data_IF_424695675337
#
_entry.id   IF_424695675337
#
_cell.length_a   1.000
_cell.length_b   1.000
_cell.length_c   1.000
_cell.angle_alpha   90.00
_cell.angle_beta   90.00
_cell.angle_gamma   90.00
#
_symmetry.space_group_name_H-M   'P 1'
#
loop_
_entity.id
_entity.type
_entity.pdbx_description
1 polymer ?
#
# COMPACT_ATOMS: atom_id res chain seq x y z
N UNK A 1 15.59 -17.58 -1.92
CA UNK A 1 14.95 -17.12 -2.87
C UNK A 1 14.47 -17.74 -4.27
N UNK A 2 13.12 -18.17 -4.08
CA UNK A 2 12.74 -19.14 -5.55
C UNK A 2 11.78 -17.91 -6.75
N UNK A 3 13.15 -18.34 -7.72
CA UNK A 3 12.14 -17.25 -8.83
C UNK A 3 11.41 -18.35 -9.50
N UNK A 4 9.85 -17.80 -9.99
CA UNK A 4 9.15 -18.69 -10.66
C UNK A 4 10.05 -19.27 -11.77
N UNK A 5 9.66 -20.62 -11.90
CA UNK A 5 10.30 -21.03 -13.57
C UNK A 5 10.37 -20.57 -14.59
N UNK A 6 11.32 -19.79 -14.95
CA UNK A 6 11.63 -19.67 -16.67
C UNK A 6 10.64 -19.40 -17.58
N UNK A 7 9.91 -18.62 -18.03
CA UNK A 7 9.09 -18.96 -19.27
C UNK A 7 7.99 -17.85 -19.35
N UNK A 8 7.61 -17.06 -18.45
CA UNK A 8 6.32 -15.97 -18.52
C UNK A 8 7.17 -14.64 -19.30
N UNK A 9 6.91 -13.91 -19.87
CA UNK A 9 6.82 -12.69 -20.22
C UNK A 9 6.33 -12.04 -19.15
N UNK A 10 7.22 -10.86 -18.38
CA UNK A 10 6.71 -10.15 -17.36
C UNK A 10 6.00 -9.90 -16.85
N UNK A 11 5.93 -10.20 -15.43
CA UNK A 11 5.29 -10.19 -14.09
C UNK A 11 5.23 -8.80 -14.55
N UNK A 12 3.86 -8.67 -14.12
CA UNK A 12 3.50 -7.06 -13.89
C UNK A 12 3.56 -6.94 -12.35
N UNK A 13 3.66 -5.49 -12.49
CA UNK A 13 4.24 -5.14 -10.81
C UNK A 13 3.10 -5.50 -9.95
N UNK A 14 2.06 -5.07 -10.31
CA UNK A 14 0.91 -6.06 -9.14
C UNK A 14 0.92 -7.44 -8.81
N UNK A 15 1.69 -8.27 -9.80
CA UNK A 15 1.86 -9.61 -9.82
C UNK A 15 3.12 -10.06 -9.14
N UNK A 16 3.95 -8.69 -8.80
CA UNK A 16 5.18 -9.15 -8.36
C UNK A 16 4.73 -8.86 -7.14
N UNK A 17 3.97 -7.69 -6.88
CA UNK A 17 3.67 -6.59 -5.44
C UNK A 17 2.65 -8.03 -4.38
N UNK A 18 1.87 -8.78 -5.33
CA UNK A 18 0.70 -9.89 -4.90
C UNK A 18 1.50 -11.39 -4.29
N UNK A 19 2.85 -11.79 -5.14
CA UNK A 19 3.98 -12.49 -5.04
C UNK A 19 4.55 -12.52 -3.66
N UNK A 20 5.36 -11.39 -3.87
CA UNK A 20 5.72 -10.60 -2.15
C UNK A 20 4.81 -10.72 -0.78
N UNK A 21 3.55 -10.50 -0.70
CA UNK A 21 2.83 -10.67 0.31
C UNK A 21 2.05 -12.09 0.51
N UNK A 22 2.47 -12.80 -0.52
CA UNK A 22 1.79 -14.26 -0.05
C UNK A 22 3.05 -14.79 0.52
N UNK A 23 4.55 -14.84 -0.07
CA UNK A 23 5.53 -15.10 0.63
C UNK A 23 6.02 -14.76 1.81
N UNK A 24 5.84 -13.55 2.00
CA UNK A 24 5.72 -12.75 3.38
C UNK A 24 4.93 -13.05 4.71
N UNK A 25 3.08 -13.43 4.16
CA UNK A 25 2.03 -13.86 4.85
C UNK A 25 2.69 -15.78 5.42
N UNK A 26 3.54 -16.39 4.43
CA UNK A 26 3.27 -17.72 4.87
C UNK A 26 4.51 -17.67 5.51
N UNK A 27 5.89 -16.87 5.51
CA UNK A 27 7.26 -16.59 6.46
C UNK A 27 6.55 -16.34 7.65
N UNK A 28 5.58 -15.43 8.13
CA UNK A 28 5.23 -14.99 9.12
C UNK A 28 4.30 -16.70 9.85
N UNK A 29 3.80 -17.13 8.99
CA UNK A 29 2.81 -18.32 9.53
C UNK A 29 3.82 -19.40 9.77
N UNK A 30 4.74 -19.09 9.61
CA UNK A 30 6.17 -20.35 9.23
C UNK A 30 6.05 -21.75 8.59
N UNK A 31 5.06 -21.26 7.24
CA UNK A 31 4.82 -22.56 6.24
C UNK A 31 5.74 -22.15 5.07
N UNK A 32 6.32 -23.27 4.61
CA UNK A 32 7.24 -23.31 3.27
C UNK A 32 6.33 -24.19 2.59
N UNK A 33 5.94 -23.92 1.49
CA UNK A 33 5.66 -25.29 0.87
C UNK A 33 6.05 -25.30 -0.65
N UNK A 34 6.27 -27.07 -0.67
CA UNK A 34 7.27 -27.62 -1.70
C UNK A 34 6.69 -27.37 -3.02
N UNK A 35 5.35 -26.12 -3.29
CA UNK A 35 5.14 -26.27 -4.65
C UNK A 35 4.70 -24.44 -4.60
N UNK A 36 5.04 -23.48 -5.56
CA UNK A 36 4.94 -22.08 -5.40
C UNK A 36 4.94 -21.49 -6.60
N UNK A 37 3.35 -21.78 -7.66
CA UNK A 37 2.88 -21.60 -8.78
C UNK A 37 2.60 -20.17 -9.05
N UNK A 38 2.42 -19.26 -10.22
CA UNK A 38 2.10 -18.05 -10.25
C UNK A 38 0.74 -18.33 -10.74
N UNK A 39 -0.44 -17.92 -10.94
CA UNK A 39 -1.94 -18.12 -11.87
C UNK A 39 -2.50 -17.00 -11.82
N UNK A 40 -4.02 -17.46 -12.78
CA UNK A 40 -4.66 -16.20 -13.00
C UNK A 40 -5.93 -15.84 -11.97
N UNK A 41 -6.34 -17.27 -11.92
CA UNK A 41 -7.60 -17.84 -11.55
C UNK A 41 -7.27 -18.85 -10.22
N UNK A 42 -6.88 -19.39 -9.04
CA UNK A 42 -6.69 -18.08 -8.48
C UNK A 42 -5.41 -17.49 -8.65
N UNK A 43 -4.96 -16.47 -8.03
CA UNK A 43 -3.92 -15.73 -8.47
C UNK A 43 -2.56 -17.07 -8.31
N UNK A 44 -2.40 -17.44 -6.70
CA UNK A 44 -1.30 -18.79 -6.81
C UNK A 44 -1.61 -20.13 -6.10
N UNK A 45 -1.12 -20.59 -6.97
CA UNK A 45 -1.07 -22.66 -6.28
C UNK A 45 0.07 -22.74 -5.09
N UNK A 46 -0.24 -23.05 -4.13
CA UNK A 46 0.63 -23.61 -3.01
C UNK A 46 0.64 -24.63 -2.67
N UNK A 47 1.98 -25.71 -2.94
CA UNK A 47 1.38 -27.33 -2.35
C UNK A 47 2.32 -27.30 -1.39
N UNK A 48 1.76 -28.36 -0.37
CA UNK A 48 2.36 -29.06 0.55
C UNK A 48 2.14 -30.38 0.95
N UNK A 49 3.11 -31.39 0.21
CA UNK A 49 3.45 -32.76 0.28
C UNK A 49 1.78 -32.77 -1.41
N UNK A 50 0.97 -33.72 -0.98
CA UNK A 50 -0.24 -33.94 -1.75
C UNK A 50 -1.34 -33.05 -1.51
N UNK A 51 -0.82 -32.36 -1.11
CA UNK A 51 -2.36 -31.26 -1.07
C UNK A 51 -2.12 -29.80 -2.13
N UNK A 52 -2.93 -29.43 -2.34
CA UNK A 52 -2.74 -28.43 -3.31
C UNK A 52 -4.05 -26.97 -2.48
N UNK A 53 -3.24 -26.02 -2.57
CA UNK A 53 -4.33 -24.68 -2.16
C UNK A 53 -4.48 -23.52 -3.20
N UNK A 54 -5.38 -23.38 -3.68
CA UNK A 54 -5.41 -22.23 -3.93
C UNK A 54 -5.20 -21.04 -3.51
N UNK A 55 -4.76 -19.77 -3.54
CA UNK A 55 -4.58 -18.54 -2.84
C UNK A 55 -4.97 -17.25 -3.75
N UNK A 56 -6.24 -16.66 -3.30
CA UNK A 56 -6.92 -15.45 -4.16
C UNK A 56 -6.53 -14.28 -3.01
N UNK A 57 -5.52 -12.86 -4.09
CA UNK A 57 -5.17 -12.52 -3.37
C UNK A 57 -6.18 -10.72 -3.19
N UNK A 58 -6.62 -9.93 -2.53
CA UNK A 58 -6.96 -8.73 -2.24
C UNK A 58 -6.46 -7.90 -1.82
N UNK A 59 -6.76 -6.42 -2.07
CA UNK A 59 -6.48 -4.83 -1.64
C UNK A 59 -7.66 -4.88 -0.70
N UNK A 60 -7.56 -4.36 0.16
CA UNK A 60 -8.32 -3.77 1.18
C UNK A 60 -8.32 -2.25 0.34
N UNK A 61 -9.68 -1.47 0.39
CA UNK A 61 -9.96 -0.69 -0.18
C UNK A 61 -11.03 0.47 0.75
N UNK A 62 -10.82 0.95 1.21
CA UNK A 62 -11.55 2.17 2.34
C UNK A 62 -12.52 2.57 1.25
N UNK A 63 -13.59 2.60 1.57
CA UNK A 63 -14.74 3.58 0.62
C UNK A 63 -14.65 5.16 1.20
N UNK A 64 -13.89 5.40 2.07
CA UNK A 64 -13.98 6.93 2.34
C UNK A 64 -13.65 7.82 1.61
N UNK A 65 -14.14 8.79 1.69
CA UNK A 65 -14.02 10.20 0.69
C UNK A 65 -12.90 11.26 1.85
N UNK A 66 -12.15 11.88 0.77
CA UNK A 66 -11.69 13.24 1.17
C UNK A 66 -12.56 14.03 1.12
N UNK A 67 -12.00 15.14 1.36
CA UNK A 67 -12.33 16.61 2.05
C UNK A 67 -13.23 17.33 0.85
N UNK A 68 -13.02 17.00 0.10
CA UNK A 68 -13.40 17.58 -1.14
C UNK A 68 -14.52 16.54 -1.91
N UNK A 69 -14.88 15.34 -1.20
CA UNK A 69 -16.29 14.47 -1.43
C UNK A 69 -15.53 13.11 -2.43
N UNK A 70 -13.70 13.30 -3.02
CA UNK A 70 -13.41 12.26 -4.28
C UNK A 70 -13.51 11.31 -3.38
N UNK A 71 -13.51 9.60 -3.92
CA UNK A 71 -12.80 8.69 -3.14
C UNK A 71 -11.84 8.72 -2.92
N UNK A 72 -10.89 8.41 -1.77
CA UNK A 72 -9.60 8.86 -0.88
C UNK A 72 -8.42 8.75 -2.14
N UNK A 73 -9.08 6.80 -2.52
CA UNK A 73 -8.14 6.47 -3.44
C UNK A 73 -7.71 7.27 -4.90
N UNK A 74 -8.34 7.79 -5.30
CA UNK A 74 -8.62 8.88 -6.37
C UNK A 74 -7.63 10.05 -6.21
N UNK A 75 -7.46 10.78 -4.46
CA UNK A 75 -6.94 11.37 -4.26
C UNK A 75 -5.28 10.70 -4.04
N UNK A 76 -4.95 10.20 -3.59
CA UNK A 76 -4.22 9.19 -3.62
C UNK A 76 -3.18 9.00 -5.07
N UNK A 77 -4.22 8.49 -5.83
CA UNK A 77 -3.60 8.10 -7.37
C UNK A 77 -3.46 9.14 -7.70
N UNK A 78 -4.26 10.70 -7.73
CA UNK A 78 -3.63 12.16 -8.24
C UNK A 78 -2.33 12.00 -7.50
N UNK A 79 -1.95 11.97 -6.06
CA UNK A 79 -1.21 12.33 -5.67
C UNK A 79 -0.01 11.98 -6.40
N UNK A 80 0.21 10.39 -6.44
CA UNK A 80 1.48 9.98 -7.08
C UNK A 80 1.83 10.48 -8.18
N UNK A 81 0.41 10.96 -9.11
CA UNK A 81 1.12 11.76 -10.62
C UNK A 81 1.79 12.95 -9.83
N UNK A 82 1.14 13.59 -9.25
CA UNK A 82 1.66 15.25 -8.93
C UNK A 82 2.81 15.18 -8.46
N UNK A 83 3.61 13.87 -7.45
CA UNK A 83 4.81 13.77 -6.88
C UNK A 83 5.32 13.67 -8.21
N UNK A 84 5.18 12.59 -9.06
CA UNK A 84 6.15 12.15 -10.13
C UNK A 84 6.15 13.48 -10.91
N UNK A 85 5.95 13.87 -11.58
CA UNK A 85 5.99 15.76 -11.93
C UNK A 85 6.83 16.61 -10.59
N UNK A 86 6.65 16.60 -9.83
CA UNK A 86 7.86 17.62 -8.78
C UNK A 86 8.65 16.85 -9.19
N UNK A 87 9.02 15.58 -8.90
CA UNK A 87 10.52 14.87 -8.80
C UNK A 87 10.77 14.73 -10.33
N UNK A 88 10.20 15.29 -11.56
CA UNK A 88 10.93 15.17 -12.88
C UNK A 88 11.51 16.61 -13.00
N UNK A 89 10.61 17.62 -12.44
CA UNK A 89 11.16 18.97 -12.77
C UNK A 89 12.35 19.58 -11.74
N UNK A 90 11.82 19.25 -10.45
CA UNK A 90 13.12 19.14 -9.29
C UNK A 90 14.31 18.75 -9.54
N UNK A 91 14.44 17.51 -10.65
CA UNK A 91 15.50 16.93 -11.32
C UNK A 91 16.33 17.97 -12.06
N UNK A 92 15.37 18.75 -12.85
CA UNK A 92 16.19 19.86 -13.83
C UNK A 92 17.06 21.02 -12.96
N UNK A 93 16.54 21.07 -11.82
CA UNK A 93 17.00 22.29 -10.80
C UNK A 93 18.07 22.01 -9.64
N UNK A 94 19.55 22.18 -10.14
CA UNK A 94 20.62 21.68 -9.53
C UNK A 94 20.67 21.98 -8.09
N UNK A 95 20.05 23.26 -7.91
CA UNK A 95 20.05 24.19 -6.10
C UNK A 95 18.54 23.07 -5.31
N UNK A 96 18.21 22.19 -5.83
CA UNK A 96 16.98 21.41 -5.28
C UNK A 96 17.51 19.95 -5.36
N UNK A 97 18.64 19.72 -5.76
CA UNK A 97 18.84 18.12 -6.02
C UNK A 97 19.07 17.10 -5.00
N UNK A 98 19.47 18.12 -3.60
CA UNK A 98 19.50 16.79 -2.52
C UNK A 98 18.81 17.44 -1.63
N UNK A 99 17.77 17.83 -1.77
CA UNK A 99 16.44 18.52 -1.20
C UNK A 99 15.45 17.62 -0.74
N UNK A 100 14.96 17.34 0.37
CA UNK A 100 13.83 16.32 1.04
C UNK A 100 12.56 17.57 0.90
N UNK A 101 11.92 17.68 0.51
CA UNK A 101 10.79 18.44 0.41
C UNK A 101 9.20 17.81 1.54
N UNK A 102 9.11 18.04 2.01
CA UNK A 102 7.45 17.67 3.36
C UNK A 102 6.76 18.78 2.61
N UNK A 103 5.31 18.63 2.16
CA UNK A 103 4.70 19.26 1.77
C UNK A 103 3.44 18.65 2.95
N UNK A 104 3.11 19.42 4.16
CA UNK A 104 1.85 19.78 4.77
C UNK A 104 0.32 20.17 4.34
N UNK A 105 -0.47 19.82 3.59
CA UNK A 105 -1.75 20.24 3.12
C UNK A 105 -2.69 20.45 4.31
N UNK A 106 -3.87 21.58 4.13
CA UNK A 106 -4.62 21.80 4.94
C UNK A 106 -5.72 20.87 4.85
N UNK A 107 -5.45 19.76 3.85
CA UNK A 107 -7.21 18.78 4.01
C UNK A 107 -6.10 17.59 3.82
N UNK A 108 -7.03 16.50 3.16
CA UNK A 108 -6.33 15.61 2.12
C UNK A 108 -7.20 15.95 1.12
N UNK A 109 -6.75 16.76 0.33
CA UNK A 109 -7.18 17.28 -1.16
C UNK A 109 -6.00 17.41 -1.66
N UNK A 110 -5.63 16.94 -3.11
CA UNK A 110 -4.39 17.40 -4.16
C UNK A 110 -5.04 18.04 -4.96
N UNK A 111 -4.29 18.94 -5.60
CA UNK A 111 -4.49 19.47 -7.59
C UNK A 111 -5.03 18.33 -7.96
N UNK A 112 -6.05 18.62 -8.57
CA UNK A 112 -6.54 17.77 -9.85
C UNK A 112 -5.55 18.18 -10.91
N UNK A 113 -5.20 17.29 -11.99
CA UNK A 113 -3.90 17.23 -13.29
C UNK A 113 -4.04 18.41 -13.96
N UNK A 114 -4.77 18.53 -14.33
CA UNK A 114 -5.24 20.23 -14.95
C UNK A 114 -4.47 21.55 -13.98
N UNK A 115 -4.11 21.37 -12.79
CA UNK A 115 -3.98 22.79 -12.15
C UNK A 115 -1.97 22.03 -11.93
N UNK A 116 -1.53 20.53 -12.14
CA UNK A 116 -0.04 20.27 -11.98
C UNK A 116 0.51 21.30 -12.38
N UNK A 117 0.76 21.70 -13.66
CA UNK A 117 1.29 22.19 -14.51
C UNK A 117 1.92 23.79 -13.11
N UNK A 118 0.91 24.43 -13.11
CA UNK A 118 0.91 25.34 -12.38
C UNK A 118 1.41 25.25 -10.48
N UNK A 119 0.63 24.33 -9.98
CA UNK A 119 1.02 23.99 -8.42
C UNK A 119 2.60 23.29 -8.91
N UNK A 120 3.05 22.70 -9.93
CA UNK A 120 4.70 22.63 -9.85
C UNK A 120 5.33 24.06 -9.49
N UNK A 121 5.27 24.64 -10.73
CA UNK A 121 6.04 26.13 -10.76
C UNK A 121 5.64 26.65 -10.17
N UNK A 122 4.58 26.83 -9.38
CA UNK A 122 4.52 28.06 -8.04
C UNK A 122 5.42 27.05 -6.95
N UNK A 123 5.31 25.70 -6.29
CA UNK A 123 6.33 24.91 -5.41
C UNK A 123 7.94 25.44 -6.02
N UNK A 124 8.25 25.12 -7.23
CA UNK A 124 9.72 25.00 -7.40
C UNK A 124 10.19 26.32 -7.22
N UNK A 125 9.40 27.67 -7.33
CA UNK A 125 9.90 28.97 -7.66
C UNK A 125 9.72 29.71 -5.87
N UNK A 126 8.41 28.66 -5.22
CA UNK A 126 8.79 29.38 -3.61
C UNK A 126 10.29 28.16 -2.86
N UNK A 127 10.24 26.88 -3.45
CA UNK A 127 11.76 26.23 -2.88
C UNK A 127 13.04 26.80 -3.25
N UNK A 128 12.86 27.66 -4.35
CA UNK A 128 14.25 28.43 -4.83
C UNK A 128 14.59 29.88 -4.03
N UNK A 129 13.32 30.35 -3.57
CA UNK A 129 13.57 31.37 -2.92
C UNK A 129 13.81 30.75 -0.88
N UNK A 130 13.53 29.99 -0.72
CA UNK A 130 14.03 29.34 0.18
C UNK A 130 15.27 29.03 0.45
N UNK A 131 15.57 27.91 -0.31
CA UNK A 131 17.47 27.70 -0.42
C UNK A 131 17.97 29.03 -0.80
N UNK A 132 17.45 30.26 -1.65
CA UNK A 132 18.43 31.68 -1.68
C UNK A 132 18.57 32.51 -0.25
N UNK A 133 17.60 31.88 0.68
CA UNK A 133 17.34 32.94 1.80
C UNK A 133 17.67 31.95 3.23
N UNK A 134 17.69 30.56 3.03
CA UNK A 134 18.62 29.29 3.85
C UNK A 134 16.96 29.30 4.89
N UNK A 135 15.95 29.22 4.29
CA UNK A 135 14.88 28.82 5.11
C UNK A 135 14.59 27.60 5.02
N UNK A 136 14.14 27.04 6.04
CA UNK A 136 13.71 25.60 6.76
C UNK A 136 12.51 25.27 6.08
N UNK A 137 11.34 26.10 6.20
CA UNK A 137 10.23 26.03 6.35
C UNK A 137 9.54 27.44 5.75
N UNK A 138 8.60 27.48 5.45
CA UNK A 138 7.61 28.16 5.31
C UNK A 138 6.28 27.95 4.60
N UNK A 139 5.26 29.17 4.77
CA UNK A 139 4.09 28.93 4.67
C UNK A 139 3.44 29.63 3.13
N UNK A 140 3.23 29.08 2.28
CA UNK A 140 3.19 29.73 0.72
C UNK A 140 2.10 30.66 1.06
N UNK A 141 2.51 32.15 0.52
CA UNK A 141 1.62 33.51 0.83
C UNK A 141 0.81 33.62 -0.49
N UNK A 142 -0.41 34.00 -0.11
CA UNK A 142 -1.85 33.43 -1.06
C UNK A 142 -1.39 34.55 -2.32
N UNK A 143 -1.16 35.46 -1.98
CA UNK A 143 -0.66 36.80 -3.38
C UNK A 143 0.35 36.14 -4.11
N UNK A 144 1.48 35.41 -3.91
CA UNK A 144 2.97 35.06 -4.27
C UNK A 144 2.54 33.65 -4.91
N UNK A 145 1.80 33.12 -4.37
CA UNK A 145 1.65 31.52 -4.77
C UNK A 145 0.40 31.23 -4.74
N UNK A 146 -1.09 31.47 -5.27
CA UNK A 146 -2.41 31.62 -5.35
C UNK A 146 -2.87 30.39 -5.11
N UNK A 147 -2.21 29.20 -6.00
CA UNK A 147 -2.64 27.89 -6.16
C UNK A 147 -2.13 27.09 -5.60
N UNK A 148 -0.70 26.97 -4.51
CA UNK A 148 -0.01 26.29 -3.78
C UNK A 148 -0.55 26.41 -2.61
N UNK A 149 -0.76 27.78 -2.00
CA UNK A 149 -1.19 27.83 -0.62
C UNK A 149 -2.93 27.60 -0.50
N UNK A 150 -3.76 27.40 -1.29
CA UNK A 150 -4.63 27.07 -1.67
C UNK A 150 -4.69 25.18 -1.19
N UNK A 151 -3.70 24.94 -1.20
CA UNK A 151 -3.48 23.20 -0.94
C UNK A 151 -2.17 22.80 0.20
N UNK A 152 -1.19 23.67 0.60
CA UNK A 152 -0.38 23.75 1.18
C UNK A 152 -0.38 24.45 2.67
N UNK A 153 -0.46 24.05 3.62
CA UNK A 153 -0.21 24.72 4.77
C UNK A 153 1.30 25.20 5.27
N UNK A 154 2.06 24.01 5.29
CA UNK A 154 3.42 24.10 5.29
C UNK A 154 4.26 23.44 4.45
N UNK A 155 5.64 24.52 3.96
CA UNK A 155 6.61 23.16 2.79
C UNK A 155 7.58 23.30 3.73
N UNK A 156 8.14 22.55 4.25
CA UNK A 156 9.53 21.97 4.70
C UNK A 156 10.87 21.53 4.01
N UNK A 157 11.91 22.33 3.90
CA UNK A 157 13.05 21.85 3.10
C UNK A 157 14.30 21.28 4.20
N UNK A 158 14.53 20.12 4.21
CA UNK A 158 15.77 19.69 4.47
C UNK A 158 16.76 19.22 3.18
N UNK A 159 17.80 19.45 3.29
CA UNK A 159 19.22 18.85 2.98
C UNK A 159 19.72 17.56 3.43
N UNK A 160 19.41 16.68 2.78
CA UNK A 160 19.76 15.29 2.92
C UNK A 160 20.97 14.46 2.33
N UNK A 161 22.09 14.94 1.14
CA UNK A 161 22.99 14.46 1.14
C UNK A 161 22.54 13.39 -0.16
N UNK A 162 21.82 12.53 0.03
CA UNK A 162 22.05 11.13 -1.14
C UNK A 162 20.69 10.64 -1.64
N UNK A 163 19.32 11.04 -1.28
CA UNK A 163 18.26 10.83 -1.83
C UNK A 163 17.37 11.68 -1.87
N UNK A 164 16.73 11.71 -3.03
CA UNK A 164 15.35 13.15 -2.93
C UNK A 164 14.19 12.87 -3.65
N UNK A 165 13.48 13.37 -2.19
CA UNK A 165 12.02 12.75 -2.43
C UNK A 165 11.22 14.11 -2.36
N UNK A 166 9.93 14.23 -2.49
CA UNK A 166 8.86 14.58 -1.89
C UNK A 166 7.86 14.51 -1.04
N UNK A 167 7.37 14.12 -0.11
CA UNK A 167 6.63 13.77 0.18
C UNK A 167 5.41 14.75 0.91
N UNK A 168 4.57 13.63 1.20
CA UNK A 168 3.04 14.32 1.71
C UNK A 168 3.23 13.82 3.03
N UNK A 169 2.68 15.03 4.08
CA UNK A 169 2.92 14.53 5.27
C UNK A 169 1.00 14.34 5.85
N UNK A 170 1.02 12.93 5.90
CA UNK A 170 0.10 12.38 6.11
C UNK A 170 -0.32 12.64 7.33
N UNK A 171 0.05 12.95 8.42
CA UNK A 171 -0.04 13.18 10.10
C UNK A 171 -1.50 13.38 10.16
N UNK A 172 -1.88 12.79 10.99
CA UNK A 172 -3.33 12.39 11.33
C UNK A 172 -4.94 12.02 11.10
N UNK A 173 -4.49 11.47 9.70
CA UNK A 173 -5.55 10.65 8.85
C UNK A 173 -5.89 9.06 8.87
N UNK A 174 -5.91 8.75 10.13
CA UNK A 174 -6.41 7.41 10.09
C UNK A 174 -8.09 7.54 9.77
N UNK A 175 -8.44 6.58 9.19
CA UNK A 175 -9.55 6.67 8.94
C UNK A 175 -10.11 5.25 9.27
N UNK A 176 -11.29 5.44 10.05
CA UNK A 176 -11.69 4.02 10.45
C UNK A 176 -12.28 3.31 9.51
N UNK A 177 -12.02 2.04 9.36
CA UNK A 177 -12.41 1.08 8.67
C UNK A 177 -14.13 0.44 9.14
N UNK A 178 -14.55 0.05 8.63
CA UNK A 178 -16.15 -0.03 8.94
C UNK A 178 -16.73 -1.77 8.08
N UNK A 179 -17.30 -2.44 9.25
CA UNK A 179 -17.71 -3.68 8.88
C UNK A 179 -17.93 -4.26 7.52
N UNK A 180 -18.30 -3.12 6.98
CA UNK A 180 -18.79 -2.67 5.49
C UNK A 180 -18.16 -2.74 4.53
N UNK A 181 -17.04 -2.22 4.79
CA UNK A 181 -15.77 -1.71 3.86
C UNK A 181 -15.06 -3.42 3.89
N UNK A 182 -14.83 -3.94 4.61
CA UNK A 182 -14.15 -5.58 4.99
C UNK A 182 -15.66 -6.58 4.22
N UNK A 183 -16.43 -6.53 4.50
CA UNK A 183 -17.32 -6.91 3.91
C UNK A 183 -17.20 -7.05 2.44
N UNK A 184 -17.42 -5.47 1.89
CA UNK A 184 -16.83 -5.37 0.27
C UNK A 184 -16.00 -5.78 -0.64
N UNK A 185 -14.66 -5.60 0.31
CA UNK A 185 -13.52 -6.41 -0.02
C UNK A 185 -13.70 -8.05 -0.52
N UNK A 186 -14.16 -8.54 0.49
CA UNK A 186 -14.05 -9.95 0.48
C UNK A 186 -15.50 -10.93 -0.18
N UNK A 187 -16.77 -10.21 -0.55
CA UNK A 187 -17.84 -10.53 -1.14
C UNK A 187 -17.59 -10.96 -2.79
N UNK A 188 -16.63 -10.06 -3.46
CA UNK A 188 -16.48 -10.14 -4.71
C UNK A 188 -15.59 -11.71 -5.43
N UNK A 189 -14.84 -11.66 -4.22
CA UNK A 189 -14.09 -13.04 -4.01
C UNK A 189 -14.70 -14.73 -3.96
N UNK A 190 -15.60 -14.27 -2.53
CA UNK A 190 -16.44 -15.34 -2.24
C UNK A 190 -17.43 -15.93 -3.18
N UNK A 191 -18.03 -15.21 -4.10
CA UNK A 191 -18.76 -15.39 -5.14
C UNK A 191 -17.99 -16.43 -6.12
N UNK A 192 -16.69 -16.68 -6.39
CA UNK A 192 -15.98 -17.53 -7.11
C UNK A 192 -15.14 -18.60 -6.48
N UNK A 193 -15.36 -18.96 -5.33
CA UNK A 193 -14.77 -20.05 -4.39
C UNK A 193 -15.35 -21.16 -5.15
N UNK A 194 -16.50 -21.17 -5.02
CA UNK A 194 -17.10 -22.95 -6.47
C UNK A 194 -16.62 -22.89 -7.23
N UNK A 195 -16.12 -22.12 -8.70
CA UNK A 195 -15.47 -22.37 -9.66
C UNK A 195 -13.82 -22.36 -9.82
N UNK A 196 -13.41 -22.53 -8.50
CA UNK A 196 -11.97 -22.72 -8.63
C UNK A 196 -12.23 -24.12 -7.84
N UNK A 197 -12.86 -24.72 -6.82
CA UNK A 197 -12.75 -25.67 -6.58
C UNK A 197 -12.87 -26.89 -7.57
N UNK A 198 -14.24 -26.32 -8.47
CA UNK A 198 -14.80 -27.23 -9.51
C UNK A 198 -13.55 -27.76 -10.82
N UNK A 199 -12.82 -26.18 -11.34
CA UNK A 199 -12.04 -26.10 -12.32
C UNK A 199 -10.61 -26.51 -12.30
N UNK A 200 -10.12 -26.44 -10.88
CA UNK A 200 -8.58 -26.42 -11.14
C UNK A 200 -8.40 -27.55 -10.02
N UNK A 201 -9.16 -28.44 -9.44
CA UNK A 201 -8.80 -29.21 -8.18
C UNK A 201 -7.73 -29.17 -7.01
N UNK A 202 -8.36 -28.20 -6.55
CA UNK A 202 -7.58 -27.78 -5.17
C UNK A 202 -8.30 -28.50 -4.31
N UNK A 203 -7.53 -28.49 -3.29
CA UNK A 203 -7.99 -29.12 -1.92
C UNK A 203 -8.80 -28.27 -1.16
N UNK A 204 -8.17 -26.98 -1.11
CA UNK A 204 -8.48 -25.80 -0.15
C UNK A 204 -8.18 -24.30 -0.89
N UNK A 205 -8.95 -23.37 -1.12
CA UNK A 205 -8.85 -22.13 -1.28
C UNK A 205 -8.43 -21.00 -0.46
N UNK A 206 -7.20 -20.50 -0.26
CA UNK A 206 -7.22 -19.22 1.04
C UNK A 206 -7.57 -17.98 0.40
N UNK A 207 -7.62 -17.18 1.16
CA UNK A 207 -8.40 -15.89 0.77
C UNK A 207 -6.91 -14.47 1.30
N UNK A 208 -6.61 -14.00 0.92
CA UNK A 208 -5.30 -13.40 1.19
C UNK A 208 -5.69 -11.73 1.31
N UNK A 209 -6.19 -11.07 2.37
CA UNK A 209 -6.23 -9.72 1.99
C UNK A 209 -5.22 -8.87 3.04
N UNK A 210 -4.93 -7.94 1.69
CA UNK A 210 -3.29 -7.26 2.24
C UNK A 210 -3.82 -5.68 2.70
N UNK A 211 -3.56 -4.99 3.80
CA UNK A 211 -3.67 -3.69 4.14
C UNK A 211 -2.30 -3.30 3.61
N UNK A 212 -2.28 -2.60 2.95
CA UNK A 212 -1.12 -1.78 2.72
C UNK A 212 -0.56 -0.55 3.46
N UNK A 213 0.20 0.38 3.34
CA UNK A 213 0.38 0.95 3.81
C UNK A 213 -0.34 2.93 3.18
N UNK A 214 -0.77 3.07 2.14
CA UNK A 214 -2.12 4.01 1.77
C UNK A 214 -2.88 3.73 2.76
N UNK A 215 -3.42 5.09 2.91
CA UNK A 215 -4.66 5.80 3.64
C UNK A 215 -5.76 4.69 3.17
N UNK A 216 -5.74 4.48 1.75
CA UNK A 216 -6.73 4.22 1.29
C UNK A 216 -7.55 2.79 1.54
N UNK A 217 -6.31 1.90 1.43
CA UNK A 217 -5.46 0.78 1.90
C UNK A 217 -5.07 0.38 3.30
N UNK A 218 -4.95 1.00 4.51
CA UNK A 218 -4.54 0.65 5.73
C UNK A 218 -6.40 0.28 6.15
N UNK A 219 -6.09 -0.95 7.10
CA UNK A 219 -6.88 -1.24 8.26
C UNK A 219 -6.08 -0.74 9.41
N UNK A 220 -7.05 0.21 10.19
CA UNK A 220 -6.48 0.70 11.64
C UNK A 220 -5.95 -0.46 12.38
N UNK A 221 -4.99 -0.23 13.39
CA UNK A 221 -4.58 -1.33 14.02
C UNK A 221 -6.03 -1.60 15.16
N UNK A 222 -6.69 -0.86 15.63
CA UNK A 222 -7.61 -0.83 16.42
C UNK A 222 -8.85 -0.85 16.13
N UNK A 223 -9.20 -1.63 14.52
CA UNK A 223 -10.18 -2.19 13.71
C UNK A 223 -9.63 -3.55 14.28
N UNK A 224 -8.44 -3.78 13.73
CA UNK A 224 -7.70 -5.52 13.55
C UNK A 224 -8.33 -5.70 15.24
N UNK A 225 -8.02 -5.34 16.25
CA UNK A 225 -8.37 -6.58 17.09
C UNK A 225 -10.00 -6.08 18.03
N UNK A 226 -10.93 -5.47 16.88
CA UNK A 226 -12.53 -5.75 16.94
C UNK A 226 -12.91 -7.24 15.91
N UNK A 227 -12.07 -7.68 15.01
CA UNK A 227 -12.02 -8.32 14.07
C UNK A 227 -13.42 -9.60 14.67
N UNK A 228 -12.99 -10.17 15.86
CA UNK A 228 -13.82 -10.94 16.09
C UNK A 228 -15.14 -10.55 17.07
N UNK A 229 -15.13 -9.45 16.86
CA UNK A 229 -16.68 -8.64 17.21
C UNK A 229 -17.45 -8.47 16.29
N UNK A 230 -16.91 -8.02 14.43
CA UNK A 230 -17.96 -8.41 13.55
C UNK A 230 -18.56 -9.83 12.84
N UNK A 231 -19.77 -9.85 13.78
CA UNK A 231 -21.14 -10.53 13.24
C UNK A 231 -21.24 -10.80 12.29
N UNK A 232 -21.58 -9.78 11.46
CA UNK A 232 -22.03 -10.03 10.16
C UNK A 232 -20.64 -10.66 9.34
N UNK A 233 -19.53 -9.73 9.64
CA UNK A 233 -18.46 -10.47 8.80
C UNK A 233 -18.06 -11.95 8.80
N UNK A 234 -17.67 -12.12 9.83
CA UNK A 234 -17.74 -13.66 10.65
C UNK A 234 -18.76 -14.64 10.13
N UNK A 235 -19.78 -14.17 10.27
CA UNK A 235 -20.72 -15.42 9.16
C UNK A 235 -20.57 -15.38 7.57
N UNK A 236 -20.29 -14.47 7.16
CA UNK A 236 -19.62 -14.23 5.53
C UNK A 236 -18.84 -14.74 5.49
N UNK A 237 -17.83 -14.86 6.43
CA UNK A 237 -16.65 -15.68 5.91
C UNK A 237 -16.33 -17.27 6.19
N UNK A 238 -17.75 -17.49 7.17
CA UNK A 238 -17.92 -18.73 7.12
C UNK A 238 -18.62 -19.54 5.94
N UNK A 239 -19.77 -18.66 5.17
CA UNK A 239 -20.01 -19.09 4.02
C UNK A 239 -19.63 -18.81 2.88
N UNK A 240 -18.61 -17.92 2.68
CA UNK A 240 -17.64 -17.65 2.01
C UNK A 240 -16.85 -19.12 0.86
N UNK A 241 -16.70 -20.25 1.46
CA UNK A 241 -16.24 -21.83 1.02
C UNK A 241 -14.35 -21.36 0.62
N UNK A 242 -13.87 -20.24 1.59
CA UNK A 242 -12.81 -20.70 1.75
C UNK A 242 -12.25 -21.12 3.28
N UNK A 243 -11.84 -21.98 2.84
CA UNK A 243 -10.83 -22.81 4.14
C UNK A 243 -10.22 -21.75 5.23
N UNK A 244 -9.44 -20.84 4.60
CA UNK A 244 -8.71 -19.34 5.37
C UNK A 244 -8.86 -18.08 4.94
N UNK A 245 -8.99 -17.19 5.65
CA UNK A 245 -8.79 -16.02 5.47
C UNK A 245 -8.15 -15.57 6.35
N UNK A 246 -6.91 -14.90 5.61
CA UNK A 246 -5.83 -14.31 5.72
C UNK A 246 -5.61 -12.72 6.19
N UNK A 247 -5.29 -12.27 6.45
CA UNK A 247 -5.46 -10.63 6.41
C UNK A 247 -3.77 -10.48 7.31
N UNK A 248 -3.19 -9.58 6.14
CA UNK A 248 -2.23 -9.28 6.26
C UNK A 248 -1.76 -7.53 6.22
N UNK A 249 -1.43 -7.18 7.10
CA UNK A 249 -1.40 -5.73 7.94
C UNK A 249 0.33 -5.33 7.66
N UNK A 250 0.13 -4.59 6.64
CA UNK A 250 1.58 -4.06 6.04
C UNK A 250 2.56 -3.59 7.12
N UNK A 251 2.24 -2.34 7.49
CA UNK A 251 2.83 -1.28 8.74
C UNK A 251 2.98 -2.48 9.72
N UNK A 252 2.24 -3.16 10.46
CA UNK A 252 2.43 -3.76 11.38
C UNK A 252 3.42 -5.17 11.65
N UNK A 253 3.62 -5.67 10.30
CA UNK A 253 3.83 -6.66 9.91
C UNK A 253 3.41 -8.06 10.49
N UNK A 254 1.92 -8.10 10.14
CA UNK A 254 1.18 -8.66 11.05
C UNK A 254 0.42 -9.84 10.45
N UNK A 255 -0.11 -10.96 10.49
CA UNK A 255 -0.73 -11.82 9.83
C UNK A 255 -2.22 -11.94 10.53
N UNK A 256 -3.43 -11.81 10.63
CA UNK A 256 -4.25 -12.13 11.38
C UNK A 256 -5.12 -13.34 10.81
N UNK A 257 -5.43 -14.69 11.22
CA UNK A 257 -5.92 -15.97 10.58
C UNK A 257 -7.24 -16.19 10.83
N UNK A 258 -8.59 -15.81 9.76
CA UNK A 258 -9.87 -16.62 10.14
C UNK A 258 -9.53 -17.76 10.24
N UNK A 259 -9.99 -18.53 11.00
CA UNK A 259 -10.26 -20.24 10.95
C UNK A 259 -11.72 -20.23 12.15
N UNK A 260 -12.76 -20.77 11.41
CA UNK A 260 -13.79 -20.63 12.14
C UNK A 260 -13.68 -21.52 13.63
N UNK A 261 -14.51 -20.59 15.07
CA UNK A 261 -15.07 -19.66 14.78
C UNK A 261 -14.70 -18.17 15.13
N UNK A 262 -13.19 -18.02 15.04
CA UNK A 262 -12.88 -16.98 15.35
C UNK A 262 -11.45 -16.36 14.39
N UNK A 263 -10.86 -14.83 14.47
CA UNK A 263 -9.87 -14.41 13.84
C UNK A 263 -8.29 -14.48 15.24
N UNK A 264 -7.46 -14.96 14.45
CA UNK A 264 -5.97 -15.37 15.38
C UNK A 264 -5.13 -14.40 14.77
N UNK A 265 -4.08 -13.11 15.76
CA UNK A 265 -3.03 -12.75 15.51
C UNK A 265 -2.08 -14.15 15.44
N UNK A 266 -1.41 -13.86 14.28
CA UNK A 266 -0.28 -15.11 14.00
C UNK A 266 1.30 -13.73 13.63
N UNK A 267 1.75 -14.55 13.87
CA UNK A 267 3.58 -13.90 13.22
C UNK A 267 3.67 -12.66 13.83
N UNK A 268 4.47 -12.19 14.62
CA UNK A 268 4.56 -10.69 14.80
C UNK A 268 6.26 -10.44 14.73
N UNK A 269 6.58 -9.70 13.21
CA UNK A 269 7.86 -9.24 13.55
C UNK A 269 8.69 -8.70 14.42
N UNK A 270 9.60 -8.68 15.22
CA UNK A 270 9.75 -7.23 16.51
C UNK A 270 9.94 -6.22 16.22
N UNK A 271 10.43 -6.05 14.97
CA UNK A 271 10.68 -5.11 14.08
C UNK A 271 10.49 -4.69 12.71
N UNK A 272 9.44 -3.33 12.46
CA UNK A 272 9.43 -2.88 11.19
C UNK A 272 10.94 -3.12 10.68
N UNK A 273 11.01 -3.21 9.40
CA UNK A 273 11.89 -2.94 8.64
C UNK A 273 12.17 -1.71 8.75
N UNK A 274 13.37 -0.88 9.73
CA UNK A 274 13.51 0.51 9.38
C UNK A 274 13.84 0.52 7.62
N UNK A 275 14.09 1.86 7.28
CA UNK A 275 14.20 2.15 5.90
C UNK A 275 15.34 1.63 5.40
N UNK A 276 16.40 2.51 6.16
CA UNK A 276 18.12 1.44 6.49
C UNK A 276 17.92 -0.05 6.23
N UNK A 277 17.45 -1.24 6.81
CA UNK A 277 17.52 -2.65 6.38
C UNK A 277 16.85 -2.33 4.66
N UNK A 278 15.95 -1.76 4.25
CA UNK A 278 15.08 -1.77 3.01
C UNK A 278 16.26 -2.08 2.01
N UNK A 279 16.94 -0.52 2.44
CA UNK A 279 18.05 -0.15 1.68
C UNK A 279 18.95 -1.14 1.62
N UNK A 280 19.67 -2.00 2.73
CA UNK A 280 20.75 -2.72 2.55
C UNK A 280 20.41 -4.09 1.90
N UNK A 281 19.13 -4.63 1.76
CA UNK A 281 19.00 -5.32 0.63
C UNK A 281 18.32 -5.21 -0.57
N UNK A 282 18.40 -3.94 -0.65
CA UNK A 282 18.64 -3.62 -2.63
C UNK A 282 20.02 -3.45 -2.88
N UNK A 283 21.13 -3.14 -1.55
CA UNK A 283 22.03 -2.75 -1.89
C UNK A 283 23.02 -4.13 -2.30
N UNK A 284 22.66 -5.05 -1.59
CA UNK A 284 23.40 -6.56 -1.36
C UNK A 284 22.91 -7.22 -2.67
N UNK A 285 22.06 -7.08 -3.52
CA UNK A 285 21.02 -7.54 -4.34
C UNK A 285 21.82 -7.10 -5.85
N UNK A 286 22.39 -6.00 -6.15
CA UNK A 286 22.88 -5.48 -7.34
C UNK A 286 24.56 -5.96 -7.12
N UNK A 287 25.06 -6.48 -6.16
CA UNK A 287 26.27 -6.35 -6.41
C UNK A 287 26.90 -8.42 -6.92
N UNK A 288 25.63 -9.01 -6.88
CA UNK A 288 25.78 -10.42 -7.33
C UNK A 288 25.65 -10.50 -9.16
N UNK A 289 25.49 -9.82 -9.93
CA UNK A 289 25.27 -9.89 -10.94
C UNK A 289 26.33 -9.63 -12.11
#
# INVERSE_FOLDING_TARGET
MLYPATGSPVCDFKKYAECFYVHKTLALLSVGPDLFVCGESPDFSIGFGAKRIGVEVTYFHSAAKGADGRPRRAVEEEWDHLQSEIMLEVDKVPELKDILGTLEFHALVVPIRRQHEQFVQELLSLSLRMVATDSLETTPDKKDYPLLSRYVKKLTLERVGCYVTWEWDHTGAFVGCSEEELINTLTPKAVRTDSYLRKDKFDELWLLVVSEHRLSQTIPPFMLDKLNSFGILNKQLQESGFAKVLLYQYLLNVVYVYEWPCWKKVGEEKSVPTIDEFKKDRMEGQDNE
#
